data_IF_807876830269
#
_entry.id   IF_807876830269
#
_cell.length_a   1.000
_cell.length_b   1.000
_cell.length_c   1.000
_cell.angle_alpha   90.00
_cell.angle_beta   90.00
_cell.angle_gamma   90.00
#
_symmetry.space_group_name_H-M   'P 1'
#
loop_
_entity.id
_entity.type
_entity.pdbx_description
1 polymer ?
#
# COMPACT_ATOMS: atom_id res chain seq x y z
N UNK A 1 31.56 -14.17 -0.50
CA UNK A 1 30.43 -13.57 0.18
C UNK A 1 30.24 -12.72 -1.94
N UNK A 2 29.09 -12.58 -2.96
CA UNK A 2 28.87 -11.81 -3.45
C UNK A 2 27.68 -10.84 -3.07
N UNK A 3 27.64 -9.59 -4.29
CA UNK A 3 26.64 -9.24 -4.29
C UNK A 3 25.73 -9.03 -5.86
N UNK A 4 24.99 -9.54 -5.62
CA UNK A 4 24.15 -9.52 -7.19
C UNK A 4 23.46 -7.97 -7.41
N UNK A 5 23.57 -7.38 -8.29
CA UNK A 5 22.61 -6.92 -8.53
C UNK A 5 21.60 -6.55 -9.71
N UNK A 6 20.22 -7.09 -9.18
CA UNK A 6 19.29 -7.47 -9.53
C UNK A 6 18.11 -6.02 -10.84
N UNK A 7 18.49 -6.33 -11.98
CA UNK A 7 17.96 -5.15 -13.23
C UNK A 7 15.72 -6.00 -13.56
N UNK A 8 15.60 -4.61 -14.03
CA UNK A 8 14.86 -5.63 -14.79
C UNK A 8 15.29 -3.86 -16.24
N UNK A 9 15.95 -4.55 -17.38
CA UNK A 9 16.18 -3.84 -17.88
C UNK A 9 17.34 -2.62 -17.68
N UNK A 10 17.34 -1.46 -17.55
CA UNK A 10 17.95 -0.31 -17.37
C UNK A 10 17.65 0.09 -15.56
N UNK A 11 16.55 -0.61 -15.14
CA UNK A 11 16.16 -0.22 -13.86
C UNK A 11 16.69 -0.82 -12.56
N UNK A 12 17.14 -0.15 -11.98
CA UNK A 12 17.77 -1.20 -10.63
C UNK A 12 16.34 -1.52 -9.90
N UNK A 13 16.46 -2.29 -9.46
CA UNK A 13 15.34 -3.25 -8.56
C UNK A 13 15.73 -3.51 -7.06
N UNK A 14 16.68 -4.55 -7.05
CA UNK A 14 17.69 -4.24 -5.25
C UNK A 14 19.07 -5.06 -6.00
N UNK A 15 19.64 -5.36 -4.68
CA UNK A 15 20.89 -5.85 -3.96
C UNK A 15 20.48 -7.72 -3.40
N UNK A 16 21.14 -8.48 -3.44
CA UNK A 16 20.99 -9.39 -3.19
C UNK A 16 22.27 -10.42 -2.83
N UNK A 17 22.31 -10.74 -1.62
CA UNK A 17 23.82 -10.97 -1.24
C UNK A 17 23.35 -12.95 -1.34
N UNK A 18 24.50 -13.08 -1.81
CA UNK A 18 24.59 -14.76 -1.72
C UNK A 18 25.80 -15.70 -1.69
N UNK A 19 26.01 -16.32 -1.18
CA UNK A 19 27.87 -17.26 -1.51
C UNK A 19 27.60 -17.59 -3.11
N UNK A 20 29.06 -17.38 -3.41
CA UNK A 20 29.61 -17.67 -5.07
C UNK A 20 29.51 -18.69 -5.21
N UNK A 21 29.11 -19.85 -4.67
CA UNK A 21 28.69 -21.77 -5.04
C UNK A 21 27.84 -21.73 -4.73
N UNK A 22 26.39 -21.19 -4.93
CA UNK A 22 25.04 -21.28 -5.21
C UNK A 22 24.57 -21.12 -6.04
N UNK A 23 24.36 -22.48 -6.34
CA UNK A 23 23.60 -23.17 -7.68
C UNK A 23 22.61 -22.18 -7.88
N UNK A 24 22.17 -22.05 -9.48
CA UNK A 24 21.52 -20.98 -10.59
C UNK A 24 20.38 -21.23 -10.11
N UNK A 25 19.65 -22.46 -9.90
CA UNK A 25 18.36 -22.60 -9.71
C UNK A 25 17.88 -22.03 -8.06
N UNK A 26 18.69 -22.01 -7.35
CA UNK A 26 18.44 -22.18 -5.59
C UNK A 26 18.28 -19.78 -5.83
N UNK A 27 19.71 -19.58 -6.54
CA UNK A 27 19.75 -18.57 -6.59
C UNK A 27 18.35 -17.63 -7.15
N UNK A 28 17.94 -18.34 -8.39
CA UNK A 28 16.75 -17.54 -9.14
C UNK A 28 15.81 -17.93 -8.29
N UNK A 29 15.24 -19.24 -7.59
CA UNK A 29 14.27 -19.46 -6.55
C UNK A 29 14.38 -17.90 -5.79
N UNK A 30 15.75 -17.77 -4.84
CA UNK A 30 15.38 -16.64 -3.82
C UNK A 30 15.25 -15.30 -4.80
N UNK A 31 15.51 -15.10 -5.82
CA UNK A 31 15.48 -13.97 -6.39
C UNK A 31 13.60 -13.44 -6.84
N UNK A 32 13.43 -14.49 -7.07
CA UNK A 32 12.10 -14.62 -7.59
C UNK A 32 11.18 -14.40 -6.22
N UNK A 33 11.37 -14.88 -5.27
CA UNK A 33 10.82 -14.92 -4.25
C UNK A 33 11.01 -13.57 -3.43
N UNK A 34 12.00 -12.74 -4.03
CA UNK A 34 11.88 -11.50 -2.81
C UNK A 34 11.62 -10.73 -3.87
N UNK A 35 11.23 -10.69 -5.20
CA UNK A 35 10.95 -9.72 -5.99
C UNK A 35 9.76 -9.50 -6.11
N UNK A 36 8.66 -11.39 -6.19
CA UNK A 36 7.38 -11.18 -6.02
C UNK A 36 6.86 -10.66 -4.38
N UNK A 37 7.98 -10.73 -3.06
CA UNK A 37 7.68 -10.16 -2.02
C UNK A 37 7.34 -8.79 -1.95
N UNK A 38 7.89 -7.97 -2.78
CA UNK A 38 8.28 -6.75 -2.89
C UNK A 38 6.84 -5.69 -3.62
N UNK A 39 6.20 -7.53 -4.92
CA UNK A 39 5.50 -7.09 -5.78
C UNK A 39 4.17 -6.86 -4.79
N UNK A 40 4.36 -7.97 -4.05
CA UNK A 40 2.71 -8.16 -2.95
C UNK A 40 2.73 -6.87 -1.62
N UNK A 41 3.91 -6.32 -1.27
CA UNK A 41 3.59 -5.02 -0.52
C UNK A 41 3.46 -3.80 -1.33
N UNK A 42 4.01 -3.84 -2.61
CA UNK A 42 3.58 -2.57 -3.53
C UNK A 42 2.13 -2.59 -3.91
N UNK A 43 1.53 -3.66 -4.06
CA UNK A 43 -0.16 -4.24 -4.28
C UNK A 43 -1.02 -3.71 -2.96
N UNK A 44 -0.20 -3.92 -1.68
CA UNK A 44 -1.30 -4.27 -0.55
C UNK A 44 -1.10 -2.10 -0.47
N UNK A 45 0.15 -1.44 -0.60
CA UNK A 45 0.05 0.33 -0.25
C UNK A 45 -0.66 0.55 -1.38
N UNK A 46 -1.10 0.39 -2.50
CA UNK A 46 -1.76 0.85 -3.46
C UNK A 46 -3.02 0.34 -3.24
N UNK A 47 -3.30 -1.07 -2.77
CA UNK A 47 -5.20 -0.94 -2.37
C UNK A 47 -5.49 0.18 -0.93
N UNK A 48 -4.20 0.27 -0.27
CA UNK A 48 -4.63 0.82 1.09
C UNK A 48 -4.85 2.47 0.77
N UNK A 49 -4.44 3.21 -0.20
CA UNK A 49 -4.33 4.30 -0.89
C UNK A 49 -5.70 4.49 -1.27
N UNK A 50 -6.08 3.33 -1.54
CA UNK A 50 -7.76 3.36 -2.56
C UNK A 50 -8.97 3.13 -1.45
N UNK A 51 -8.53 2.62 -0.16
CA UNK A 51 -9.13 2.08 0.84
C UNK A 51 -9.37 3.58 1.95
N UNK A 52 -8.01 4.53 1.52
CA UNK A 52 -8.37 5.64 2.50
C UNK A 52 -9.33 6.60 1.30
N UNK A 53 -9.04 6.55 0.24
CA UNK A 53 -9.79 7.41 -0.94
C UNK A 53 -10.75 7.31 -0.73
N UNK A 54 -11.49 6.19 -1.20
CA UNK A 54 -12.54 5.43 -1.14
C UNK A 54 -13.28 4.37 -0.71
N UNK A 55 -12.85 4.30 0.83
CA UNK A 55 -13.65 3.50 1.85
C UNK A 55 -13.35 1.95 1.50
N UNK A 56 -14.40 0.89 2.14
CA UNK A 56 -14.45 -0.04 2.24
C UNK A 56 -15.04 -0.57 1.04
N UNK A 57 -14.66 -2.11 0.36
CA UNK A 57 -15.55 -2.62 -1.17
C UNK A 57 -16.97 -3.01 -0.56
N UNK A 58 -17.61 -2.79 -1.40
CA UNK A 58 -19.18 -2.79 -1.85
C UNK A 58 -18.90 -4.33 -1.78
N UNK A 59 -19.96 -4.70 -1.14
CA UNK A 59 -20.12 -6.19 -1.46
C UNK A 59 -20.13 -7.07 -2.90
N UNK A 60 -20.34 -8.54 -2.66
CA UNK A 60 -19.39 -8.67 -4.12
C UNK A 60 -20.83 -8.61 -5.02
N UNK A 61 -21.78 -9.17 -5.01
CA UNK A 61 -23.20 -8.76 -5.20
C UNK A 61 -23.35 -7.01 -5.56
N UNK A 62 -23.05 -5.87 -5.09
CA UNK A 62 -23.64 -4.65 -5.22
C UNK A 62 -21.97 -4.39 -6.42
N UNK A 63 -21.00 -5.02 -6.83
CA UNK A 63 -19.64 -4.35 -7.70
C UNK A 63 -20.08 -4.30 -9.03
N UNK A 64 -20.13 -3.28 -9.49
CA UNK A 64 -20.46 -2.99 -11.03
C UNK A 64 -21.58 -2.87 -11.32
N UNK A 65 -22.89 -2.83 -10.23
CA UNK A 65 -24.15 -2.33 -10.88
C UNK A 65 -23.91 -0.89 -10.38
N UNK A 66 -25.11 -0.49 -11.27
CA UNK A 66 -25.19 1.24 -11.21
C UNK A 66 -25.75 1.53 -9.98
N UNK A 67 -26.04 2.66 -9.40
CA UNK A 67 -26.27 3.64 -8.08
C UNK A 67 -28.65 3.12 -8.27
N UNK A 68 -28.56 3.37 -9.57
CA UNK A 68 -30.02 2.65 -9.78
C UNK A 68 -30.29 1.10 -9.74
N UNK A 69 -29.85 0.36 -10.25
CA UNK A 69 -29.31 -1.43 -9.87
C UNK A 69 -29.68 -1.29 -8.73
N UNK A 70 -28.50 -0.60 -7.69
CA UNK A 70 -28.79 -1.07 -6.35
C UNK A 70 -29.74 -1.24 -5.79
N UNK A 71 -30.52 0.45 -5.96
CA UNK A 71 -31.99 0.58 -5.21
C UNK A 71 -33.36 -0.34 -6.24
N UNK A 72 -32.78 -0.65 -7.17
CA UNK A 72 -34.30 -1.58 -7.83
C UNK A 72 -34.25 -3.07 -7.13
N UNK A 73 -32.80 -3.61 -7.27
CA UNK A 73 -32.70 -4.70 -6.46
C UNK A 73 -32.68 -4.58 -5.22
N UNK A 74 -33.05 -3.78 -4.38
CA UNK A 74 -32.84 -3.14 -2.76
C UNK A 74 -31.61 -3.76 -1.95
N UNK A 75 -30.34 -4.07 -2.79
CA UNK A 75 -29.41 -4.28 -2.11
C UNK A 75 -28.97 -3.22 -0.83
N UNK A 76 -28.13 -4.10 -0.09
CA UNK A 76 -27.59 -2.67 1.15
C UNK A 76 -26.21 -3.03 1.42
N UNK A 77 -25.48 -2.08 1.85
CA UNK A 77 -24.18 -2.61 1.75
C UNK A 77 -23.99 -3.01 3.83
N UNK A 78 -24.03 -3.97 3.55
CA UNK A 78 -23.92 -4.30 5.47
C UNK A 78 -22.10 -3.80 6.05
N UNK A 79 -21.73 -3.34 5.15
CA UNK A 79 -20.29 -3.56 5.34
C UNK A 79 -19.83 -1.91 6.25
N UNK A 80 -20.46 -1.28 5.21
CA UNK A 80 -20.97 0.38 5.84
C UNK A 80 -21.11 0.65 6.65
N UNK A 81 -21.93 0.29 7.21
CA UNK A 81 -22.64 0.83 8.58
C UNK A 81 -21.43 -0.15 9.75
N UNK A 82 -20.52 -1.40 9.70
CA UNK A 82 -19.85 -1.92 10.61
C UNK A 82 -18.75 -1.48 10.39
N UNK A 83 -18.22 -0.99 9.16
CA UNK A 83 -16.55 -0.64 9.42
C UNK A 83 -16.48 0.91 8.86
N UNK A 84 -17.59 1.58 9.83
CA UNK A 84 -17.29 2.96 9.70
C UNK A 84 -15.53 3.92 10.33
N UNK A 85 -15.10 4.87 9.71
CA UNK A 85 -14.12 5.32 10.05
C UNK A 85 -14.36 6.05 11.89
N UNK A 86 -12.90 5.76 12.44
CA UNK A 86 -12.70 6.58 14.02
C UNK A 86 -12.51 8.30 13.12
N UNK A 87 -14.07 8.69 13.13
CA UNK A 87 -13.11 10.32 12.88
C UNK A 87 -14.66 10.74 11.74
N UNK A 88 -15.11 9.81 11.44
CA UNK A 88 -16.77 9.90 10.34
C UNK A 88 -16.20 10.13 8.87
N UNK A 89 -16.79 9.91 7.73
CA UNK A 89 -16.65 9.65 6.92
C UNK A 89 -17.16 10.79 5.70
N UNK A 90 -16.10 11.39 4.49
CA UNK A 90 -16.85 11.80 3.39
C UNK A 90 -17.06 11.34 2.41
N UNK A 91 -18.05 11.58 1.45
CA UNK A 91 -18.35 10.30 0.67
C UNK A 91 -17.37 11.38 -1.07
N UNK A 92 -16.58 10.44 -1.08
CA UNK A 92 -15.86 10.18 -2.81
C UNK A 92 -15.96 8.93 -3.37
N UNK A 93 -16.67 9.30 -4.06
CA UNK A 93 -17.52 8.11 -5.58
C UNK A 93 -16.19 7.90 -6.07
N UNK A 94 -16.18 6.32 -5.83
CA UNK A 94 -15.04 4.99 -6.89
C UNK A 94 -15.61 5.16 -8.16
N UNK A 95 -14.90 5.60 -9.16
CA UNK A 95 -15.51 5.88 -10.86
C UNK A 95 -15.19 4.41 -10.84
N UNK A 96 -14.49 2.92 -10.34
CA UNK A 96 -14.68 1.99 -10.77
C UNK A 96 -15.85 1.04 -10.32
N UNK A 97 -16.36 1.92 -9.12
CA UNK A 97 -17.91 0.85 -8.74
C UNK A 97 -17.18 0.00 -7.97
N UNK A 98 -16.22 -0.04 -7.18
CA UNK A 98 -15.48 -1.23 -6.26
C UNK A 98 -15.71 -1.16 -5.07
N UNK A 99 -16.11 0.26 -4.42
CA UNK A 99 -15.74 0.68 -3.33
C UNK A 99 -17.43 1.70 -3.03
N UNK A 100 -17.15 1.89 -1.64
CA UNK A 100 -18.56 2.47 -0.96
C UNK A 100 -18.18 3.78 -1.26
N UNK A 101 -17.59 4.18 -1.11
CA UNK A 101 -17.05 5.76 -1.28
C UNK A 101 -16.76 6.33 -0.17
N UNK A 102 -16.65 5.31 1.10
CA UNK A 102 -16.62 6.36 2.18
C UNK A 102 -15.00 6.96 2.73
N UNK A 103 -15.03 8.14 2.35
CA UNK A 103 -13.32 8.58 2.51
C UNK A 103 -13.02 8.81 4.11
N UNK A 104 -11.77 8.10 4.75
CA UNK A 104 -11.50 8.89 5.34
C UNK A 104 -11.54 10.29 5.99
N UNK A 105 -12.13 11.08 7.19
CA UNK A 105 -12.25 12.36 7.25
C UNK A 105 -10.56 13.12 7.67
N UNK A 106 -10.06 12.26 8.28
CA UNK A 106 -8.49 12.48 8.49
C UNK A 106 -7.64 12.34 7.54
N UNK A 107 -7.13 13.28 6.38
CA UNK A 107 -7.02 12.84 5.25
C UNK A 107 -5.73 12.01 5.82
N UNK A 108 -5.06 11.03 5.15
CA UNK A 108 -4.04 10.35 5.51
C UNK A 108 -3.13 10.43 3.95
N UNK A 109 -2.36 11.85 4.25
CA UNK A 109 -1.11 12.02 3.28
C UNK A 109 -0.09 11.36 3.14
N UNK A 110 0.71 10.84 2.22
CA UNK A 110 1.60 10.35 1.57
C UNK A 110 2.67 11.72 2.45
N UNK A 111 3.25 11.34 3.45
CA UNK A 111 4.44 12.04 4.04
C UNK A 111 5.79 11.51 2.92
N UNK A 112 6.16 12.22 2.01
CA UNK A 112 7.65 11.72 1.07
C UNK A 112 8.45 12.57 2.30
N UNK A 113 9.33 10.88 2.67
CA UNK A 113 10.72 11.14 2.78
C UNK A 113 11.68 11.39 2.01
N UNK A 114 12.90 12.36 1.80
CA UNK A 114 13.61 13.04 1.06
C UNK A 114 14.47 11.43 0.53
N UNK A 115 14.49 10.43 1.16
CA UNK A 115 14.97 9.11 1.07
C UNK A 115 14.35 8.52 -0.25
N UNK A 116 13.52 8.92 -0.67
CA UNK A 116 12.28 8.13 -2.01
C UNK A 116 11.36 7.62 -1.20
N UNK A 117 11.23 6.88 0.71
CA UNK A 117 10.50 5.96 1.30
C UNK A 117 9.35 6.92 1.27
N UNK A 118 7.48 6.11 0.68
CA UNK A 118 6.51 6.59 1.11
C UNK A 118 5.84 5.89 2.73
N UNK A 119 5.65 6.58 3.50
CA UNK A 119 5.21 6.47 4.44
C UNK A 119 3.65 6.98 4.67
N UNK A 120 2.45 6.39 4.90
CA UNK A 120 1.77 6.66 5.13
C UNK A 120 1.43 7.58 6.83
N UNK A 121 0.53 8.21 6.84
CA UNK A 121 0.51 9.24 8.11
C UNK A 121 -0.54 10.34 7.89
N UNK A 122 -0.77 10.64 9.41
CA UNK A 122 -1.79 11.46 9.36
C UNK A 122 -1.59 13.40 8.74
N UNK A 123 -2.14 13.35 7.97
CA UNK A 123 -1.43 14.91 7.35
C UNK A 123 -1.27 16.08 8.22
N UNK A 124 -2.02 15.89 9.27
CA UNK A 124 -1.33 16.76 10.22
C UNK A 124 0.41 16.71 11.03
N UNK A 125 0.82 15.46 10.51
CA UNK A 125 2.36 14.88 10.85
C UNK A 125 2.93 15.24 8.94
N UNK A 126 3.10 15.47 7.95
CA UNK A 126 3.56 15.97 7.17
C UNK A 126 3.83 17.61 6.77
N UNK A 127 3.36 18.34 8.19
CA UNK A 127 4.21 19.83 7.76
C UNK A 127 5.47 19.56 8.42
N UNK A 128 6.35 20.43 7.84
CA UNK A 128 7.99 20.82 8.00
C UNK A 128 8.86 20.50 9.28
N UNK A 129 7.81 19.59 10.26
CA UNK A 129 8.71 20.11 11.97
C UNK A 129 9.33 18.57 12.43
N UNK A 130 10.46 18.71 12.67
CA UNK A 130 11.79 18.23 13.14
C UNK A 130 11.25 17.42 14.41
N UNK A 131 11.65 16.00 14.01
CA UNK A 131 11.95 15.39 15.43
C UNK A 131 11.43 15.38 16.75
N UNK A 132 10.85 14.96 17.22
CA UNK A 132 10.79 14.29 18.97
C UNK A 132 10.20 13.00 18.97
N UNK A 133 10.90 12.23 18.84
CA UNK A 133 10.87 10.63 19.80
C UNK A 133 9.54 9.69 20.20
N UNK A 134 9.25 9.05 19.02
CA UNK A 134 8.97 7.57 19.54
C UNK A 134 8.16 6.82 18.25
N UNK A 135 8.45 6.77 17.62
CA UNK A 135 7.87 5.63 16.22
C UNK A 135 9.17 4.62 15.94
N UNK A 136 8.50 3.87 16.44
CA UNK A 136 9.95 2.17 15.72
C UNK A 136 10.52 2.73 14.26
N UNK A 137 11.24 3.34 14.14
CA UNK A 137 12.44 2.97 12.99
C UNK A 137 12.58 1.57 12.91
N UNK A 138 12.70 1.31 12.22
CA UNK A 138 13.41 -0.56 11.81
C UNK A 138 14.20 0.13 11.17
N UNK A 139 15.57 0.20 11.92
CA UNK A 139 17.08 0.97 11.70
C UNK A 139 17.32 0.38 10.46
N UNK A 140 17.57 0.56 9.06
CA UNK A 140 18.44 0.06 8.43
C UNK A 140 19.91 0.72 8.91
N UNK A 141 20.79 -0.26 8.82
CA UNK A 141 22.06 0.39 9.41
C UNK A 141 22.67 1.38 8.44
N UNK A 142 23.48 1.72 8.41
CA UNK A 142 24.56 2.56 7.10
C UNK A 142 25.46 1.47 6.98
N UNK A 143 25.92 1.11 5.64
CA UNK A 143 26.98 0.91 5.42
C UNK A 143 28.23 1.97 6.10
N UNK A 144 29.32 0.77 6.26
CA UNK A 144 30.29 1.53 6.96
C UNK A 144 31.56 0.40 6.81
N UNK A 145 32.64 0.90 5.92
CA UNK A 145 33.92 -0.07 6.10
C UNK A 145 34.05 -1.24 6.32
#
# INVERSE_FOLDING_TARGET
MVVLHVKRGDESQFLLQAPGSTELEELTAQVARVYNGRLKVHRLCSEMEELAEHGVFLPPNMQGLTDEQIEELKLKDEWGEKCVPSGGSVFTKDEIGRRNGQETSRSWSLCYHGDGERCLGPASRCGHDRLSHGAATIRSYPDGI
#
